data_IF_771782338262
#
_entry.id   IF_771782338262
#
_cell.length_a   1.000
_cell.length_b   1.000
_cell.length_c   1.000
_cell.angle_alpha   90.00
_cell.angle_beta   90.00
_cell.angle_gamma   90.00
#
_symmetry.space_group_name_H-M   'P 1'
#
loop_
_entity.id
_entity.type
_entity.pdbx_description
1 polymer ?
#
# COMPACT_ATOMS: atom_id res chain seq x y z
N UNK A 1 -35.08 14.35 -22.30
CA UNK A 1 -34.67 15.59 -22.74
C UNK A 1 -34.41 16.05 -20.99
N UNK A 2 -32.85 16.18 -20.46
CA UNK A 2 -31.76 17.09 -21.62
C UNK A 2 -30.96 15.46 -20.70
N UNK A 3 -29.76 15.33 -21.43
CA UNK A 3 -28.84 14.76 -21.15
C UNK A 3 -27.66 15.91 -20.95
N UNK A 4 -26.97 15.51 -19.48
CA UNK A 4 -25.83 16.20 -18.99
C UNK A 4 -24.59 16.09 -19.78
N UNK A 5 -23.79 16.62 -20.00
CA UNK A 5 -22.67 15.92 -20.64
C UNK A 5 -21.80 15.50 -19.42
N UNK A 6 -21.12 14.09 -19.88
CA UNK A 6 -20.43 13.14 -18.98
C UNK A 6 -18.65 13.78 -18.91
N UNK A 7 -18.22 14.74 -18.08
CA UNK A 7 -17.08 14.85 -17.80
C UNK A 7 -16.09 13.75 -17.41
N UNK A 8 -15.19 13.17 -18.72
CA UNK A 8 -14.44 12.16 -18.69
C UNK A 8 -13.09 13.20 -18.30
N UNK A 9 -12.61 13.12 -17.28
CA UNK A 9 -11.06 13.39 -17.05
C UNK A 9 -10.13 12.57 -17.67
N UNK A 10 -9.80 12.89 -19.15
CA UNK A 10 -9.07 12.56 -19.54
C UNK A 10 -7.59 12.49 -19.37
N UNK A 11 -6.42 12.19 -18.44
CA UNK A 11 -4.92 12.38 -18.64
C UNK A 11 -4.67 11.83 -19.40
N UNK A 12 -4.10 12.79 -20.11
CA UNK A 12 -2.99 12.77 -21.82
C UNK A 12 -1.86 13.19 -20.87
N UNK A 13 -1.16 12.15 -20.66
CA UNK A 13 0.36 11.75 -20.20
C UNK A 13 0.93 11.76 -21.85
N UNK A 14 1.22 13.30 -22.34
CA UNK A 14 2.28 12.92 -23.83
C UNK A 14 3.53 13.13 -23.34
N UNK A 15 4.12 11.88 -23.48
CA UNK A 15 5.31 11.71 -23.44
C UNK A 15 5.90 11.80 -24.84
N UNK A 16 6.44 13.09 -25.48
CA UNK A 16 7.43 13.07 -26.25
C UNK A 16 8.26 14.14 -26.39
N UNK A 17 9.87 13.81 -26.62
CA UNK A 17 10.93 14.63 -26.13
C UNK A 17 11.00 15.92 -26.77
N UNK A 18 10.10 16.64 -27.91
CA UNK A 18 10.25 17.66 -28.84
C UNK A 18 8.62 17.82 -29.58
N UNK A 19 7.50 18.68 -29.37
CA UNK A 19 6.63 18.97 -29.87
C UNK A 19 5.71 19.71 -28.85
N UNK A 20 5.33 20.90 -29.04
CA UNK A 20 4.32 21.77 -28.52
C UNK A 20 2.84 21.48 -29.34
N UNK A 21 2.01 21.19 -28.29
CA UNK A 21 0.75 20.97 -28.60
C UNK A 21 -0.09 22.12 -27.46
N UNK A 22 -0.83 23.38 -28.31
CA UNK A 22 -1.88 23.79 -27.45
C UNK A 22 -3.22 23.76 -27.94
N UNK A 23 -3.93 23.01 -27.21
CA UNK A 23 -5.43 22.88 -27.41
C UNK A 23 -5.94 23.76 -26.24
N UNK A 24 -6.28 25.00 -27.16
CA UNK A 24 -7.53 25.81 -26.09
C UNK A 24 -8.96 25.32 -26.29
N UNK A 25 -10.03 24.57 -25.44
CA UNK A 25 -11.24 24.98 -25.37
C UNK A 25 -12.00 24.93 -24.04
N UNK A 26 -12.99 25.75 -24.10
CA UNK A 26 -14.01 26.78 -23.89
C UNK A 26 -14.12 26.23 -22.32
N UNK A 27 -13.80 27.20 -21.27
CA UNK A 27 -14.85 27.52 -20.14
C UNK A 27 -14.44 26.04 -18.83
N UNK A 28 -13.31 25.73 -18.46
CA UNK A 28 -12.94 25.43 -17.16
C UNK A 28 -12.12 26.61 -17.27
N UNK A 29 -11.59 26.93 -15.74
CA UNK A 29 -10.48 27.19 -15.59
C UNK A 29 -9.66 26.16 -14.72
N UNK A 30 -9.05 25.46 -15.98
CA UNK A 30 -8.12 24.48 -15.72
C UNK A 30 -7.07 25.06 -14.71
N UNK A 31 -6.23 24.71 -14.26
CA UNK A 31 -5.21 25.13 -13.60
C UNK A 31 -4.02 24.10 -14.51
N UNK A 32 -3.01 24.46 -14.77
CA UNK A 32 -1.93 24.02 -15.20
C UNK A 32 -0.68 23.88 -14.20
N UNK A 33 0.04 22.99 -14.37
CA UNK A 33 0.78 22.81 -12.84
C UNK A 33 2.36 22.29 -14.07
N UNK A 34 3.53 23.39 -13.20
CA UNK A 34 4.47 22.81 -14.08
C UNK A 34 5.11 21.03 -12.83
N UNK A 35 5.16 20.02 -12.94
CA UNK A 35 5.61 19.11 -12.52
C UNK A 35 6.93 18.93 -13.08
N UNK A 36 7.79 17.90 -11.91
CA UNK A 36 9.03 16.64 -12.56
C UNK A 36 8.31 15.59 -11.79
N UNK A 37 8.48 14.85 -12.95
CA UNK A 37 8.66 13.26 -12.34
C UNK A 37 9.70 13.02 -11.98
N UNK A 38 8.94 12.70 -10.52
CA UNK A 38 10.03 12.08 -9.69
C UNK A 38 10.03 9.98 -9.50
N UNK A 39 11.63 9.90 -9.77
CA UNK A 39 11.93 8.34 -9.95
C UNK A 39 11.46 7.56 -9.08
N UNK A 40 10.79 6.10 -9.38
CA UNK A 40 11.24 5.37 -8.24
C UNK A 40 12.35 4.78 -8.13
N UNK A 41 13.03 4.64 -6.77
CA UNK A 41 14.61 4.18 -6.82
C UNK A 41 14.62 3.22 -6.03
N UNK A 42 14.87 1.63 -7.21
CA UNK A 42 14.79 0.63 -7.25
C UNK A 42 16.60 0.35 -6.72
N UNK A 43 16.76 -0.30 -5.46
CA UNK A 43 17.95 -0.64 -4.72
C UNK A 43 18.51 -2.38 -4.84
N UNK A 44 19.56 -2.51 -5.78
CA UNK A 44 19.44 -4.03 -5.86
C UNK A 44 19.88 -4.60 -4.16
N UNK A 45 20.25 -5.87 -3.77
CA UNK A 45 20.32 -6.33 -3.02
C UNK A 45 21.37 -6.21 -1.69
N UNK A 46 21.17 -6.20 -0.54
CA UNK A 46 22.42 -4.80 -0.02
C UNK A 46 23.94 -5.49 0.31
N UNK A 47 23.63 -7.04 0.46
CA UNK A 47 24.61 -7.70 0.16
C UNK A 47 25.56 -8.24 -1.25
N UNK A 48 25.00 -7.51 -2.23
CA UNK A 48 25.09 -7.86 -3.25
C UNK A 48 26.81 -7.75 -3.65
N UNK A 49 27.28 -6.09 -3.54
CA UNK A 49 28.56 -6.00 -3.52
C UNK A 49 29.40 -6.75 -2.35
N UNK A 50 28.72 -7.60 -1.48
CA UNK A 50 29.84 -8.61 -0.51
C UNK A 50 29.86 -9.93 -0.82
N UNK A 51 29.11 -10.08 -2.12
CA UNK A 51 28.85 -11.86 -2.50
C UNK A 51 30.05 -11.95 -2.94
N UNK A 52 30.53 -13.64 -2.83
CA UNK A 52 31.76 -14.19 -2.96
C UNK A 52 31.37 -14.81 -4.61
N UNK A 53 32.06 -14.85 -5.33
CA UNK A 53 31.84 -15.19 -7.01
C UNK A 53 31.01 -16.54 -7.33
N UNK A 54 31.76 -17.33 -6.25
CA UNK A 54 31.60 -19.21 -5.75
C UNK A 54 30.13 -19.09 -5.54
N UNK A 55 29.86 -18.18 -3.94
CA UNK A 55 28.27 -18.65 -3.73
C UNK A 55 27.04 -17.32 -4.20
N UNK A 56 27.56 -17.17 -5.33
CA UNK A 56 26.48 -16.70 -6.41
C UNK A 56 25.22 -17.96 -7.10
N UNK A 57 26.07 -19.36 -7.37
CA UNK A 57 25.07 -20.64 -7.60
C UNK A 57 24.55 -20.61 -6.39
N UNK A 58 24.43 -20.42 -5.40
CA UNK A 58 24.30 -20.78 -4.00
C UNK A 58 22.56 -19.91 -4.13
N UNK A 59 22.91 -18.44 -4.04
CA UNK A 59 22.06 -18.02 -4.46
C UNK A 59 20.87 -17.72 -5.45
N UNK A 60 20.67 -19.01 -6.14
CA UNK A 60 19.93 -19.24 -6.63
C UNK A 60 18.39 -19.22 -5.89
N UNK A 61 17.31 -18.73 -6.29
CA UNK A 61 16.22 -18.88 -5.96
C UNK A 61 15.81 -19.96 -5.21
N UNK A 62 15.21 -20.27 -4.40
CA UNK A 62 14.44 -21.78 -3.93
C UNK A 62 13.66 -21.53 -4.74
N UNK A 63 13.68 -22.68 -5.86
CA UNK A 63 12.54 -22.91 -6.58
C UNK A 63 11.14 -22.83 -5.77
N UNK A 64 10.04 -22.44 -6.08
CA UNK A 64 8.75 -22.17 -5.67
C UNK A 64 8.80 -21.93 -4.53
N UNK A 65 8.24 -21.01 -4.09
CA UNK A 65 6.99 -20.91 -2.37
C UNK A 65 6.45 -22.26 -2.60
N UNK A 66 6.42 -22.86 -1.54
CA UNK A 66 5.80 -24.45 -1.62
C UNK A 66 4.56 -23.77 -1.34
N UNK A 67 3.41 -24.80 -1.93
CA UNK A 67 1.99 -24.20 -1.78
C UNK A 67 1.51 -24.57 -0.77
N UNK A 68 0.36 -23.89 -0.44
CA UNK A 68 -0.12 -23.37 1.55
C UNK A 68 -0.19 -24.79 1.33
N UNK A 69 1.05 -26.11 2.18
CA UNK A 69 1.01 -27.02 2.93
C UNK A 69 2.06 -26.90 4.10
N UNK A 70 0.99 -26.91 5.25
CA UNK A 70 1.63 -26.80 6.94
C UNK A 70 2.30 -25.01 7.23
N UNK A 71 1.88 -24.58 8.48
CA UNK A 71 2.87 -23.61 8.78
C UNK A 71 4.21 -23.70 8.78
N UNK A 72 4.81 -25.18 9.61
CA UNK A 72 5.66 -25.78 9.36
C UNK A 72 6.73 -25.82 8.62
N UNK A 73 6.13 -26.07 7.33
CA UNK A 73 7.01 -25.91 5.90
C UNK A 73 7.57 -24.43 6.05
N UNK A 74 6.70 -23.72 6.28
CA UNK A 74 6.66 -22.48 5.74
C UNK A 74 7.82 -21.89 6.53
N UNK A 75 8.00 -21.93 8.09
CA UNK A 75 8.41 -21.14 9.17
C UNK A 75 10.06 -21.89 8.37
N UNK A 76 10.03 -23.48 8.09
CA UNK A 76 11.37 -24.02 7.57
C UNK A 76 12.22 -23.29 6.79
N UNK A 77 11.04 -23.14 5.28
CA UNK A 77 11.83 -22.34 3.57
C UNK A 77 12.42 -21.02 4.46
N UNK A 78 11.62 -19.83 5.18
CA UNK A 78 11.65 -18.78 5.74
C UNK A 78 13.00 -18.94 6.15
N UNK A 79 13.52 -19.91 7.29
CA UNK A 79 14.52 -19.81 7.93
C UNK A 79 15.69 -20.36 6.99
N UNK A 80 15.87 -21.17 6.21
CA UNK A 80 16.32 -21.67 4.80
C UNK A 80 16.59 -20.24 4.03
N UNK A 81 15.53 -19.60 3.51
CA UNK A 81 15.98 -18.34 2.97
C UNK A 81 16.68 -17.19 3.76
N UNK A 82 16.60 -16.80 4.72
CA UNK A 82 17.18 -15.78 5.36
C UNK A 82 18.96 -16.28 5.57
N UNK A 83 18.59 -17.61 5.91
CA UNK A 83 19.91 -18.36 5.52
C UNK A 83 21.23 -18.42 4.97
N UNK A 84 20.38 -18.65 4.06
CA UNK A 84 21.01 -18.74 2.58
C UNK A 84 21.25 -17.14 1.56
N UNK A 85 20.09 -16.07 1.78
CA UNK A 85 20.13 -14.91 1.24
C UNK A 85 21.35 -14.03 2.10
N UNK A 86 21.22 -14.19 3.37
CA UNK A 86 22.24 -13.22 3.95
C UNK A 86 23.33 -13.97 4.58
N UNK A 87 23.74 -15.12 4.15
CA UNK A 87 25.43 -15.74 4.43
C UNK A 87 26.35 -14.63 4.49
N UNK A 88 26.51 -14.29 3.45
CA UNK A 88 27.40 -12.82 3.45
C UNK A 88 27.71 -11.80 4.32
N UNK A 89 26.27 -11.75 5.15
CA UNK A 89 26.25 -10.58 5.88
C UNK A 89 27.58 -11.08 7.22
N UNK A 90 28.03 -12.09 7.58
CA UNK A 90 28.97 -12.45 8.10
C UNK A 90 30.57 -11.86 7.77
N UNK A 91 30.35 -10.99 6.91
CA UNK A 91 31.40 -10.53 5.79
C UNK A 91 31.54 -8.99 6.07
N UNK A 92 30.38 -8.14 7.05
CA UNK A 92 29.75 -7.30 6.87
C UNK A 92 29.89 -6.30 8.29
N UNK A 93 29.88 -5.26 9.09
CA UNK A 93 29.59 -4.80 10.66
C UNK A 93 28.29 -5.41 10.98
N UNK A 94 27.12 -5.76 10.26
CA UNK A 94 26.04 -6.05 10.68
C UNK A 94 25.10 -7.23 10.82
N UNK A 95 24.81 -8.01 11.40
CA UNK A 95 24.09 -9.70 11.53
C UNK A 95 22.96 -9.36 10.80
N UNK A 96 23.04 -11.01 10.22
CA UNK A 96 21.64 -11.21 8.98
C UNK A 96 20.44 -10.69 9.28
N UNK A 97 20.24 -10.46 10.65
CA UNK A 97 18.86 -9.99 11.16
C UNK A 97 18.46 -8.51 10.59
N UNK A 98 19.59 -7.88 10.29
CA UNK A 98 19.52 -6.72 10.08
C UNK A 98 19.10 -5.84 8.56
N UNK A 99 19.76 -7.12 8.02
CA UNK A 99 19.47 -6.86 6.18
C UNK A 99 18.10 -7.37 5.94
N UNK A 100 17.48 -8.39 6.70
CA UNK A 100 15.92 -8.62 6.84
C UNK A 100 15.54 -7.77 6.94
N UNK A 101 15.91 -6.92 7.58
CA UNK A 101 14.65 -5.79 8.50
C UNK A 101 14.74 -4.73 6.88
N UNK A 102 15.50 -4.60 5.76
CA UNK A 102 15.39 -3.99 4.24
C UNK A 102 15.50 -4.93 3.32
N UNK A 103 14.96 -6.43 3.34
CA UNK A 103 14.62 -6.95 2.27
C UNK A 103 12.91 -6.78 1.92
N UNK A 104 13.33 -6.95 0.60
CA UNK A 104 11.83 -6.38 -0.20
C UNK A 104 10.68 -7.67 0.64
N UNK A 105 11.45 -9.10 0.00
CA UNK A 105 10.75 -10.13 0.67
C UNK A 105 9.86 -10.39 1.94
N UNK A 106 11.25 -9.96 3.10
CA UNK A 106 10.57 -10.08 4.21
C UNK A 106 9.86 -8.70 4.90
N UNK A 107 9.97 -7.42 4.09
CA UNK A 107 8.70 -6.87 4.18
C UNK A 107 7.93 -7.20 4.11
N UNK A 108 7.42 -7.30 2.63
CA UNK A 108 6.17 -8.09 2.56
C UNK A 108 5.53 -9.17 2.76
N UNK A 109 6.48 -9.85 3.12
CA UNK A 109 5.44 -11.26 3.87
C UNK A 109 4.83 -10.45 5.42
N UNK A 110 5.56 -9.66 6.12
CA UNK A 110 5.09 -9.04 7.42
C UNK A 110 4.10 -8.11 7.34
N UNK A 111 3.90 -7.55 6.28
CA UNK A 111 2.83 -6.33 5.84
C UNK A 111 1.62 -7.63 5.52
N UNK A 112 1.91 -8.79 4.49
CA UNK A 112 0.92 -9.55 4.16
C UNK A 112 0.15 -10.41 5.28
N UNK A 113 1.20 -10.52 6.36
CA UNK A 113 0.18 -10.94 7.87
C UNK A 113 -0.28 -9.86 8.61
N UNK A 114 -0.22 -8.79 8.50
CA UNK A 114 -0.72 -7.43 9.54
C UNK A 114 -1.88 -6.98 8.43
N UNK A 115 -1.90 -7.56 6.86
CA UNK A 115 -3.32 -7.46 6.44
C UNK A 115 -4.13 -8.85 6.58
N UNK A 116 -3.91 -9.72 6.89
CA UNK A 116 -4.61 -10.71 6.79
C UNK A 116 -5.04 -10.87 8.35
N UNK A 117 -4.49 -10.07 9.48
CA UNK A 117 -5.46 -9.36 10.44
C UNK A 117 -6.17 -8.76 10.46
N UNK A 118 -6.43 -7.78 9.20
CA UNK A 118 -7.46 -6.94 8.90
C UNK A 118 -8.70 -7.89 8.05
N UNK A 119 -8.37 -8.78 7.34
CA UNK A 119 -8.95 -9.33 6.48
C UNK A 119 -9.04 -10.95 6.62
N UNK A 120 -9.31 -11.84 6.98
CA UNK A 120 -9.37 -13.20 6.64
C UNK A 120 -9.30 -13.52 5.30
N UNK A 121 -10.27 -13.32 4.51
CA UNK A 121 -10.59 -13.34 3.39
C UNK A 121 -9.64 -13.37 2.35
N UNK A 122 -8.76 -12.36 2.76
CA UNK A 122 -7.75 -11.60 1.41
C UNK A 122 -7.16 -12.57 1.22
N UNK A 123 -7.28 -12.79 -0.48
CA UNK A 123 -6.22 -13.61 -1.26
C UNK A 123 -4.90 -13.71 -1.47
N UNK A 124 -3.65 -14.53 -0.86
CA UNK A 124 -2.31 -13.86 -1.38
C UNK A 124 -1.99 -13.23 -3.17
N UNK A 125 -2.52 -14.29 -4.06
CA UNK A 125 -3.08 -13.97 -4.97
C UNK A 125 -3.40 -12.74 -5.71
N UNK A 126 -4.56 -12.02 -4.97
CA UNK A 126 -4.71 -10.67 -5.35
C UNK A 126 -3.83 -9.64 -5.14
N UNK A 127 -3.04 -10.10 -4.45
CA UNK A 127 -1.59 -8.91 -3.87
C UNK A 127 -0.95 -8.75 -5.17
N UNK A 128 -0.14 -7.50 -5.23
CA UNK A 128 1.02 -7.42 -6.44
C UNK A 128 2.66 -8.25 -5.71
N UNK A 129 2.61 -9.03 -6.42
CA UNK A 129 4.23 -9.89 -6.31
C UNK A 129 5.57 -8.41 -6.15
N UNK A 130 5.10 -7.56 -6.97
CA UNK A 130 6.39 -6.53 -7.38
C UNK A 130 6.11 -5.64 -5.40
N UNK A 131 7.29 -5.31 -5.02
CA UNK A 131 7.59 -4.45 -4.14
C UNK A 131 7.21 -3.10 -4.09
N UNK A 132 7.05 -2.39 -5.41
CA UNK A 132 6.85 -1.48 -5.50
C UNK A 132 4.53 -0.87 -5.30
N UNK A 133 4.84 -2.51 -6.73
CA UNK A 133 3.33 -2.16 -6.70
C UNK A 133 2.60 -2.42 -5.54
N UNK A 134 3.16 -3.27 -4.26
CA UNK A 134 2.60 -3.77 -3.15
C UNK A 134 2.39 -2.67 -2.38
N UNK A 135 3.49 -1.76 -2.31
CA UNK A 135 3.86 -0.49 -0.96
C UNK A 135 2.84 0.12 -1.72
N UNK A 136 2.53 0.60 -2.78
CA UNK A 136 1.63 1.45 -2.87
C UNK A 136 0.04 0.89 -2.72
N UNK A 137 -0.11 -0.35 -3.35
CA UNK A 137 -1.29 -0.81 -2.90
C UNK A 137 -1.87 -0.84 -1.43
N UNK A 138 -0.86 -0.89 -0.26
CA UNK A 138 -0.77 -0.75 0.90
C UNK A 138 -1.15 0.57 1.46
N UNK A 139 -0.28 1.59 1.43
CA UNK A 139 -0.06 2.97 1.33
C UNK A 139 -1.39 3.15 0.82
N UNK A 140 -2.22 3.14 -0.20
CA UNK A 140 -3.73 3.37 -0.68
C UNK A 140 -5.02 3.22 0.20
N UNK A 141 -4.67 2.15 1.21
CA UNK A 141 -5.34 1.71 2.40
C UNK A 141 -5.20 1.52 3.61
N UNK A 142 -4.06 2.24 3.80
CA UNK A 142 -4.21 2.35 5.56
C UNK A 142 -4.88 3.99 5.79
N UNK A 143 -5.38 3.71 6.93
CA UNK A 143 -6.39 4.85 7.50
C UNK A 143 -5.14 5.84 8.34
N UNK A 144 -4.81 6.64 7.70
CA UNK A 144 -3.65 7.80 7.92
C UNK A 144 -4.05 9.51 7.70
N UNK A 145 -3.69 10.18 8.11
CA UNK A 145 -4.03 11.82 7.91
C UNK A 145 -3.58 12.00 6.61
N UNK A 146 -3.79 13.48 5.86
CA UNK A 146 -2.90 13.80 4.92
C UNK A 146 -1.05 14.42 5.40
N UNK A 147 -0.66 14.63 6.51
CA UNK A 147 0.38 14.83 6.60
C UNK A 147 0.81 13.33 6.31
N UNK A 148 0.70 12.51 7.29
CA UNK A 148 1.36 11.11 7.16
C UNK A 148 1.53 10.69 5.84
N UNK A 149 0.46 10.66 5.22
CA UNK A 149 -0.16 10.26 3.82
C UNK A 149 1.02 11.12 2.91
N UNK A 150 1.45 12.10 3.08
CA UNK A 150 2.26 13.14 2.64
C UNK A 150 3.66 12.78 2.72
N UNK A 151 3.64 12.04 3.44
CA UNK A 151 4.91 11.84 4.10
C UNK A 151 5.42 10.41 3.23
N UNK A 152 4.64 9.71 2.94
CA UNK A 152 4.84 8.16 2.61
C UNK A 152 4.79 8.93 1.00
N UNK A 153 4.33 9.75 0.11
CA UNK A 153 4.13 10.15 -0.71
C UNK A 153 5.68 10.41 -1.34
N UNK A 154 6.35 11.17 -0.69
CA UNK A 154 8.14 11.62 -0.90
C UNK A 154 8.44 10.24 -0.64
N UNK A 155 8.34 9.34 -0.16
CA UNK A 155 9.41 8.35 0.05
C UNK A 155 9.14 7.50 -1.38
N UNK A 156 10.65 7.54 -1.97
CA UNK A 156 11.19 7.24 -3.68
C UNK A 156 11.85 5.61 -3.17
N UNK A 157 11.56 5.14 -2.39
CA UNK A 157 11.81 3.70 -2.15
C UNK A 157 11.07 2.74 -1.59
N UNK A 158 10.59 1.63 -2.78
CA UNK A 158 9.25 0.92 -2.29
C UNK A 158 9.45 0.13 -0.76
N UNK A 159 11.39 0.13 -0.16
CA UNK A 159 11.80 -0.76 0.97
C UNK A 159 11.38 0.08 1.96
N UNK A 160 11.71 1.69 2.62
CA UNK A 160 11.48 2.74 3.29
C UNK A 160 9.87 2.57 3.26
N UNK A 161 9.63 2.73 2.44
CA UNK A 161 7.38 2.79 2.21
C UNK A 161 7.09 1.81 3.22
N UNK A 162 7.18 0.67 2.68
CA UNK A 162 7.05 -1.04 3.42
C UNK A 162 7.19 -0.86 5.02
N UNK A 163 8.82 -0.33 5.15
CA UNK A 163 8.79 -0.11 6.48
C UNK A 163 8.53 0.78 7.16
N UNK A 164 7.85 2.07 6.68
CA UNK A 164 6.97 3.22 7.17
C UNK A 164 5.65 2.72 7.06
N UNK A 165 5.00 1.59 6.38
CA UNK A 165 3.44 1.47 6.57
C UNK A 165 3.72 0.02 7.69
N UNK A 166 4.80 -0.87 7.61
CA UNK A 166 4.67 -1.42 8.70
C UNK A 166 4.83 -0.64 10.31
N UNK A 167 5.67 0.25 10.19
CA UNK A 167 5.68 0.76 11.54
C UNK A 167 4.15 1.64 11.50
N UNK A 168 3.51 2.15 11.19
CA UNK A 168 2.03 2.83 10.99
C UNK A 168 1.54 1.33 11.25
N UNK A 169 1.33 0.84 10.39
CA UNK A 169 0.39 -0.85 10.97
C UNK A 169 0.72 -1.35 12.66
N UNK A 170 1.65 -1.00 13.33
CA UNK A 170 2.23 -1.02 14.23
C UNK A 170 1.34 -0.52 15.30
N UNK A 171 1.61 1.18 15.38
CA UNK A 171 1.83 1.67 16.59
C UNK A 171 0.36 2.41 16.06
N UNK A 172 -0.79 2.62 15.12
CA UNK A 172 -1.48 3.24 14.85
C UNK A 172 -2.65 1.69 14.79
N UNK A 173 -3.03 1.79 16.47
CA UNK A 173 -4.14 0.66 17.03
C UNK A 173 -5.82 0.86 17.22
N UNK A 174 -5.73 2.89 17.57
CA UNK A 174 -7.01 3.40 17.46
C UNK A 174 -7.20 4.65 16.30
N UNK A 175 -8.28 4.52 15.77
CA UNK A 175 -8.70 5.84 14.91
C UNK A 175 -9.80 6.69 15.89
N UNK A 176 -9.32 7.77 16.22
CA UNK A 176 -10.32 8.93 16.70
C UNK A 176 -10.39 10.01 16.03
N UNK A 177 -11.85 10.87 16.42
CA UNK A 177 -12.10 11.71 15.71
C UNK A 177 -11.32 12.91 15.49
N UNK A 178 -10.64 13.56 14.49
CA UNK A 178 -9.81 14.91 14.08
C UNK A 178 -9.68 15.64 14.49
N UNK A 179 -11.08 16.07 14.90
CA UNK A 179 -11.70 17.58 15.22
C UNK A 179 -11.40 17.69 16.69
N UNK A 180 -12.12 16.43 17.19
CA UNK A 180 -11.74 16.28 18.81
C UNK A 180 -10.44 15.78 19.13
N UNK A 181 -9.52 14.80 18.69
CA UNK A 181 -8.42 14.31 18.65
C UNK A 181 -8.49 13.32 19.99
N UNK A 182 -8.93 13.71 20.96
CA UNK A 182 -8.84 12.68 22.13
C UNK A 182 -10.87 11.31 22.14
N UNK A 183 -11.14 11.67 21.35
CA UNK A 183 -12.90 10.95 20.94
C UNK A 183 -12.51 9.64 20.51
N UNK A 184 -11.98 8.81 20.49
CA UNK A 184 -12.03 7.02 19.95
C UNK A 184 -13.24 6.90 19.33
N UNK A 185 -13.65 6.55 17.66
CA UNK A 185 -14.26 6.22 17.09
C UNK A 185 -14.29 4.71 16.92
N UNK A 186 -13.33 4.61 16.54
CA UNK A 186 -13.13 3.33 16.05
C UNK A 186 -11.55 2.32 16.81
N UNK A 187 -11.45 0.82 16.53
CA UNK A 187 -9.94 0.35 16.70
C UNK A 187 -9.81 -0.38 15.53
N UNK A 188 -8.01 -0.92 15.12
CA UNK A 188 -7.65 -1.43 14.44
C UNK A 188 -8.23 -2.97 14.09
N UNK A 189 -8.91 -3.21 15.51
CA UNK A 189 -9.52 -4.82 15.35
C UNK A 189 -10.72 -4.86 14.68
N UNK A 190 -11.28 -4.10 14.33
CA UNK A 190 -12.97 -3.74 13.68
C UNK A 190 -12.57 -2.95 11.93
N UNK A 191 -11.56 -3.43 11.83
CA UNK A 191 -11.07 -2.89 10.72
C UNK A 191 -11.61 -3.97 9.27
N UNK A 192 -12.20 -3.79 8.29
CA UNK A 192 -12.51 -5.22 7.78
C UNK A 192 -12.32 -4.79 6.26
N UNK A 193 -11.99 -5.60 5.28
CA UNK A 193 -12.29 -5.52 3.67
C UNK A 193 -13.53 -5.85 3.22
N UNK A 194 -14.47 -4.71 2.89
CA UNK A 194 -15.43 -4.99 1.79
C UNK A 194 -15.23 -4.71 0.35
N UNK A 195 -14.18 -4.36 0.21
CA UNK A 195 -13.87 -3.87 -1.62
C UNK A 195 -12.41 -5.09 -1.91
N UNK A 196 -12.31 -5.38 -3.11
CA UNK A 196 -11.09 -6.37 -3.45
C UNK A 196 -9.84 -4.99 -3.31
N UNK A 197 -10.12 -3.87 -3.26
CA UNK A 197 -8.64 -2.86 -2.99
C UNK A 197 -8.49 -2.89 -1.53
N UNK A 198 -9.30 -3.68 -0.48
CA UNK A 198 -8.93 -3.39 0.43
C UNK A 198 -9.70 -2.75 1.50
N UNK A 199 -9.69 -2.56 2.97
CA UNK A 199 -10.58 -1.53 3.92
C UNK A 199 -10.85 -0.68 3.66
N UNK A 200 -9.96 0.23 3.01
CA UNK A 200 -10.05 1.35 2.34
C UNK A 200 -10.32 2.13 1.03
N UNK A 201 -11.07 2.73 0.69
CA UNK A 201 -11.46 3.17 -0.64
C UNK A 201 -12.12 4.49 -1.36
N UNK A 202 -11.62 5.40 -1.98
CA UNK A 202 -12.45 6.00 -2.65
C UNK A 202 -13.30 6.43 -3.70
N UNK A 203 -14.68 6.91 -3.04
CA UNK A 203 -15.63 6.86 -3.65
C UNK A 203 -16.55 8.44 -4.22
N UNK A 204 -17.44 8.61 -4.91
CA UNK A 204 -17.41 9.60 -5.30
C UNK A 204 -19.50 10.06 -5.14
N UNK A 205 -19.89 11.22 -4.39
CA UNK A 205 -21.24 11.26 -3.65
C UNK A 205 -22.01 11.94 -4.90
N UNK A 206 -22.80 11.59 -4.71
CA UNK A 206 -23.87 12.89 -5.97
C UNK A 206 -23.70 13.97 -6.77
N UNK A 207 -23.11 14.68 -5.59
CA UNK A 207 -22.70 16.33 -5.29
C UNK A 207 -20.80 16.20 -6.25
N UNK A 208 -20.78 15.51 -6.42
CA UNK A 208 -18.98 15.34 -7.11
C UNK A 208 -17.73 15.29 -5.97
N UNK A 209 -18.42 14.90 -4.65
CA UNK A 209 -17.34 15.23 -3.42
C UNK A 209 -16.29 13.64 -3.17
N UNK A 210 -15.77 14.08 -2.96
CA UNK A 210 -14.68 12.25 -3.20
C UNK A 210 -14.47 12.17 -1.26
N UNK A 211 -14.80 11.02 -1.05
CA UNK A 211 -14.76 10.42 -0.09
C UNK A 211 -13.70 9.49 0.43
N UNK A 212 -12.67 9.13 1.02
CA UNK A 212 -11.86 7.73 1.04
C UNK A 212 -12.45 6.65 2.63
N UNK A 213 -13.43 6.02 2.09
CA UNK A 213 -14.28 5.75 3.05
C UNK A 213 -13.99 4.21 3.63
N UNK A 214 -13.41 4.00 5.02
CA UNK A 214 -12.54 2.95 5.68
C UNK A 214 -13.94 2.30 6.00
N UNK A 215 -14.37 0.47 6.08
CA UNK A 215 -15.32 -0.29 6.41
C UNK A 215 -14.79 -0.98 7.63
N UNK A 216 -15.61 -0.62 8.53
CA UNK A 216 -15.23 -1.24 10.03
C UNK A 216 -16.37 -1.87 10.38
N UNK A 217 -16.35 -2.86 11.38
CA UNK A 217 -17.45 -3.66 11.91
C UNK A 217 -18.29 -3.07 13.18
N UNK A 218 -17.26 -2.56 13.77
CA UNK A 218 -17.98 -1.16 14.92
C UNK A 218 -17.59 0.18 14.91
N UNK A 219 -18.24 0.84 15.50
CA UNK A 219 -17.74 2.55 15.49
C UNK A 219 -18.46 3.07 17.20
N UNK A 220 -18.20 2.87 17.58
CA UNK A 220 -18.66 4.24 19.06
C UNK A 220 -18.61 5.52 19.06
N UNK A 221 -19.46 6.28 20.10
CA UNK A 221 -19.30 7.76 20.18
C UNK A 221 -19.77 8.83 18.57
N UNK A 222 -20.51 8.00 18.35
CA UNK A 222 -21.38 8.11 17.12
C UNK A 222 -22.82 8.00 17.44
N UNK A 223 -23.33 9.55 16.47
CA UNK A 223 -24.95 10.00 17.10
C UNK A 223 -25.09 9.60 15.17
N UNK A 224 -25.82 8.73 15.09
CA UNK A 224 -26.85 8.76 13.77
C UNK A 224 -28.06 9.54 13.57
N UNK A 225 -27.89 10.12 12.56
CA UNK A 225 -29.23 11.09 11.88
C UNK A 225 -29.69 10.97 11.14
N UNK A 226 -31.15 11.14 10.86
CA UNK A 226 -31.94 10.88 9.99
C UNK A 226 -32.67 9.03 9.69
N UNK A 227 -32.94 8.79 8.72
CA UNK A 227 -33.38 7.65 8.48
C UNK A 227 -32.58 6.90 7.19
N UNK A 228 -32.21 4.91 7.59
CA UNK A 228 -31.73 4.47 6.52
C UNK A 228 -32.05 5.21 5.17
N UNK A 229 -31.22 4.75 3.91
CA UNK A 229 -31.24 5.04 2.90
C UNK A 229 -30.47 4.36 1.62
N UNK A 230 -30.76 3.76 0.82
CA UNK A 230 -30.47 3.35 -0.56
C UNK A 230 -29.91 3.80 -1.70
N UNK A 231 -30.28 5.61 -1.43
CA UNK A 231 -30.27 6.74 -2.49
C UNK A 231 -28.98 6.26 -2.68
N UNK A 232 -27.97 5.75 -4.05
CA UNK A 232 -26.55 6.10 -3.92
C UNK A 232 -25.54 5.80 -3.03
N UNK A 233 -26.15 4.73 -2.36
CA UNK A 233 -24.96 3.77 -1.75
C UNK A 233 -24.04 3.27 -2.78
N UNK A 234 -23.30 3.14 -2.30
CA UNK A 234 -21.22 2.98 -2.84
C UNK A 234 -21.67 1.27 -2.23
N UNK A 235 -22.34 0.93 -1.21
CA UNK A 235 -22.30 -0.83 -1.24
C UNK A 235 -23.71 -1.24 -1.36
N UNK A 236 -23.64 -2.12 -2.73
CA UNK A 236 -25.15 -2.59 -3.03
C UNK A 236 -25.35 -3.65 -2.26
N UNK A 237 -27.36 -3.81 -2.00
CA UNK A 237 -27.85 -4.35 -0.53
C UNK A 237 -28.44 -3.78 0.08
#
# INVERSE_FOLDING_TARGET
MHSKPKGFIHYLCLSSPNSLSVFSLVSFRIRQAKVQILPERILPDPLTAVQLTPLSRLHMHPSSRPPAQSCKQAQRWWATYRQRKFHCANMTSWPPWVYALYDSETLMKRVKRQLHEWDENLKDDSLPTNAIDFSYRVAACLPIDDALRLQLLKIGSAIQRLRCELDIMARCTSLCCKQCQDTEITTKNEIFSLSLYGPMAAYVNPHGYVHETLTVYKASNLNLVGRPSTLHSWFPG
#
